data_IF_541207582285
#
_entry.id   IF_541207582285
#
_cell.length_a   1.000
_cell.length_b   1.000
_cell.length_c   1.000
_cell.angle_alpha   90.00
_cell.angle_beta   90.00
_cell.angle_gamma   90.00
#
_symmetry.space_group_name_H-M   'P 1'
#
loop_
_entity.id
_entity.type
_entity.pdbx_description
1 polymer ?
#
# COMPACT_ATOMS: atom_id res chain seq x y z
N UNK A 1 88.07 29.43 33.40
CA UNK A 1 87.49 30.40 32.50
C UNK A 1 87.58 30.05 31.67
N UNK A 2 86.41 30.47 30.45
CA UNK A 2 85.18 31.04 30.68
C UNK A 2 84.13 30.67 29.74
N UNK A 3 82.98 31.27 30.04
CA UNK A 3 81.60 30.81 29.87
C UNK A 3 81.07 31.93 29.18
N UNK A 4 80.63 32.11 27.67
CA UNK A 4 79.64 32.76 26.84
C UNK A 4 78.86 32.51 25.60
N UNK A 5 78.03 33.06 25.29
CA UNK A 5 76.99 32.20 24.87
C UNK A 5 76.49 32.11 23.13
N UNK A 6 75.28 31.51 22.90
CA UNK A 6 74.70 31.49 21.32
C UNK A 6 74.26 32.96 21.13
N UNK A 7 74.37 32.90 19.85
CA UNK A 7 73.91 34.10 19.08
C UNK A 7 72.55 33.33 18.06
N UNK A 8 71.66 34.42 17.57
CA UNK A 8 70.56 34.19 16.86
C UNK A 8 70.82 33.92 15.04
N UNK A 9 70.14 33.32 14.48
CA UNK A 9 70.22 33.47 12.91
C UNK A 9 69.91 34.49 12.58
N UNK A 10 70.58 35.04 11.64
CA UNK A 10 70.75 36.86 10.97
C UNK A 10 69.42 36.70 10.18
N UNK A 11 68.84 38.42 10.55
CA UNK A 11 67.37 38.82 9.68
C UNK A 11 68.46 39.23 8.40
N UNK A 12 67.39 38.73 7.29
CA UNK A 12 67.64 38.65 5.84
C UNK A 12 67.93 40.57 5.23
N UNK A 13 68.11 40.72 4.29
CA UNK A 13 68.23 41.83 3.58
C UNK A 13 67.42 42.94 3.99
N UNK A 14 67.47 44.00 5.07
CA UNK A 14 66.40 45.71 4.69
C UNK A 14 65.95 45.96 3.57
N UNK A 15 65.44 46.18 2.78
CA UNK A 15 65.08 46.80 1.25
C UNK A 15 64.91 47.62 1.54
N UNK A 16 65.78 49.08 1.05
CA UNK A 16 65.30 50.15 1.00
C UNK A 16 63.96 50.91 0.34
N UNK A 17 63.51 52.00 1.08
CA UNK A 17 62.09 52.48 0.77
C UNK A 17 61.59 52.18 -0.55
N UNK A 18 62.61 52.95 -0.99
CA UNK A 18 62.15 52.85 -2.26
C UNK A 18 62.11 51.65 -3.20
N UNK A 19 63.05 50.56 -2.87
CA UNK A 19 62.49 48.98 -3.62
C UNK A 19 61.51 48.45 -3.10
N UNK A 20 61.09 48.92 -1.66
CA UNK A 20 59.84 48.59 -1.47
C UNK A 20 58.50 49.17 -2.33
N UNK A 21 58.85 50.45 -2.68
CA UNK A 21 57.28 51.11 -3.39
C UNK A 21 57.89 50.75 -4.49
N UNK A 22 58.80 50.54 -5.51
CA UNK A 22 58.93 49.68 -6.75
C UNK A 22 58.11 48.25 -6.47
N UNK A 23 58.28 47.54 -5.91
CA UNK A 23 57.99 46.67 -5.85
C UNK A 23 56.68 46.38 -5.27
N UNK A 24 55.68 47.43 -4.36
CA UNK A 24 54.97 47.63 -4.31
C UNK A 24 53.69 47.90 -5.63
N UNK A 25 54.42 49.08 -6.31
CA UNK A 25 54.01 49.36 -7.81
C UNK A 25 53.68 48.35 -9.33
N UNK A 26 54.32 47.41 -9.01
CA UNK A 26 54.52 46.04 -9.58
C UNK A 26 53.34 45.30 -9.25
N UNK A 27 53.29 44.80 -7.79
CA UNK A 27 52.26 43.92 -7.37
C UNK A 27 51.38 44.29 -7.95
N UNK A 28 50.45 45.83 -7.54
CA UNK A 28 49.52 47.07 -7.87
C UNK A 28 49.27 46.67 -9.31
N UNK A 29 50.43 46.60 -9.93
CA UNK A 29 49.82 46.66 -11.32
C UNK A 29 49.51 45.26 -12.23
N UNK A 30 49.99 43.68 -11.51
CA UNK A 30 49.73 42.49 -12.05
C UNK A 30 48.66 41.94 -11.00
N UNK A 31 48.11 42.50 -9.72
CA UNK A 31 46.92 42.23 -8.94
C UNK A 31 46.04 43.11 -10.07
N UNK A 32 45.99 44.80 -10.65
CA UNK A 32 44.98 45.12 -11.06
C UNK A 32 45.09 44.36 -13.15
N UNK A 33 45.80 43.85 -13.58
CA UNK A 33 45.76 43.25 -14.77
C UNK A 33 45.21 41.79 -14.32
N UNK A 34 45.45 40.95 -13.43
CA UNK A 34 44.72 39.86 -13.17
C UNK A 34 42.91 40.02 -12.50
N UNK A 35 42.48 41.19 -12.09
CA UNK A 35 41.33 41.79 -11.99
C UNK A 35 40.86 41.91 -12.86
N UNK A 36 40.75 42.48 -14.08
CA UNK A 36 40.69 42.67 -15.52
C UNK A 36 40.39 41.98 -16.00
N UNK A 37 41.40 40.69 -16.20
CA UNK A 37 41.10 39.67 -16.32
C UNK A 37 39.65 38.67 -15.79
N UNK A 38 39.82 38.65 -14.54
CA UNK A 38 38.86 37.85 -14.07
C UNK A 38 37.05 38.59 -14.06
N UNK A 39 37.42 40.17 -13.79
CA UNK A 39 36.03 40.81 -14.40
C UNK A 39 35.59 40.62 -16.25
N UNK A 40 36.43 40.69 -17.09
CA UNK A 40 36.09 40.07 -18.29
C UNK A 40 35.54 38.95 -18.73
N UNK A 41 36.07 37.96 -17.44
CA UNK A 41 35.53 36.76 -17.95
C UNK A 41 34.07 36.50 -17.12
N UNK A 42 33.52 37.60 -16.49
CA UNK A 42 31.90 37.44 -15.59
C UNK A 42 31.33 38.00 -16.51
N UNK A 43 31.73 39.01 -17.62
CA UNK A 43 30.83 40.19 -18.81
C UNK A 43 30.21 39.04 -19.27
N UNK A 44 30.69 37.76 -19.84
CA UNK A 44 29.55 37.08 -21.12
C UNK A 44 27.87 36.53 -20.11
N UNK A 45 28.82 36.22 -18.40
CA UNK A 45 27.70 35.20 -17.45
C UNK A 45 26.95 36.62 -17.29
N UNK A 46 26.96 37.92 -16.89
CA UNK A 46 26.20 38.57 -16.56
C UNK A 46 24.94 39.17 -18.14
N UNK A 47 25.55 38.93 -19.18
CA UNK A 47 25.08 39.44 -20.53
C UNK A 47 23.93 38.06 -20.49
N UNK A 48 24.46 37.09 -20.11
CA UNK A 48 23.23 36.42 -20.49
C UNK A 48 21.69 36.07 -19.00
N UNK A 49 22.60 36.93 -17.85
CA UNK A 49 21.52 36.81 -16.99
C UNK A 49 20.51 38.11 -17.45
N UNK A 50 21.03 38.95 -18.72
CA UNK A 50 19.72 40.22 -18.86
C UNK A 50 18.92 39.63 -19.77
N UNK A 51 19.79 38.96 -20.71
CA UNK A 51 18.83 38.23 -22.34
C UNK A 51 18.38 36.51 -21.45
N UNK A 52 18.33 36.18 -20.31
CA UNK A 52 17.62 35.02 -19.66
C UNK A 52 16.74 35.37 -19.13
N UNK A 53 16.62 36.37 -18.08
CA UNK A 53 15.73 37.48 -16.97
C UNK A 53 14.96 37.66 -17.58
N UNK A 54 14.27 37.89 -19.17
CA UNK A 54 12.85 38.03 -19.79
C UNK A 54 12.33 36.92 -20.12
N UNK A 55 13.07 35.64 -20.88
CA UNK A 55 12.78 34.61 -20.90
C UNK A 55 12.34 34.32 -19.66
N UNK A 56 13.22 33.46 -18.81
CA UNK A 56 12.52 33.47 -17.47
C UNK A 56 11.60 33.47 -16.99
N UNK A 57 11.58 34.55 -16.94
CA UNK A 57 10.55 35.13 -16.06
C UNK A 57 8.98 34.94 -16.97
N UNK A 58 9.09 35.01 -17.87
CA UNK A 58 7.55 34.68 -19.02
C UNK A 58 7.37 33.24 -18.81
N UNK A 59 8.28 32.33 -19.14
CA UNK A 59 8.32 30.74 -19.05
C UNK A 59 7.83 30.59 -17.63
N UNK A 60 8.21 31.54 -16.47
CA UNK A 60 7.75 31.11 -15.29
C UNK A 60 6.57 31.28 -14.81
N UNK A 61 5.90 32.52 -15.47
CA UNK A 61 4.79 33.02 -15.25
C UNK A 61 3.58 32.13 -16.30
N UNK A 62 4.19 31.33 -17.24
CA UNK A 62 3.44 30.90 -18.01
C UNK A 62 3.08 29.20 -17.05
N UNK A 63 4.28 28.98 -16.40
CA UNK A 63 4.45 27.83 -15.51
C UNK A 63 3.32 27.51 -14.51
N UNK A 64 3.54 28.93 -13.96
CA UNK A 64 2.72 28.90 -12.74
C UNK A 64 1.27 29.28 -12.90
N UNK A 65 1.08 30.14 -13.96
CA UNK A 65 -0.51 29.94 -14.91
C UNK A 65 -1.62 28.45 -15.29
N UNK A 66 -0.05 27.48 -15.86
CA UNK A 66 -0.45 26.30 -15.98
C UNK A 66 -0.77 25.51 -14.54
N UNK A 67 0.55 25.57 -13.66
CA UNK A 67 0.18 25.16 -12.22
C UNK A 67 -1.27 25.16 -11.62
N UNK A 68 -1.72 26.52 -11.61
CA UNK A 68 -2.91 27.18 -11.05
C UNK A 68 -4.07 26.83 -11.80
N UNK A 69 -4.12 26.35 -13.40
CA UNK A 69 -5.39 25.19 -13.69
C UNK A 69 -5.30 23.77 -13.67
N UNK A 70 -4.30 23.30 -13.20
CA UNK A 70 -3.75 21.99 -12.70
C UNK A 70 -4.53 22.00 -11.34
N UNK A 71 -4.05 22.85 -9.89
CA UNK A 71 -5.08 23.02 -9.15
C UNK A 71 -6.24 23.30 -9.30
N UNK A 72 -6.62 24.27 -10.12
CA UNK A 72 -7.96 24.74 -10.16
C UNK A 72 -9.10 23.15 -10.50
N UNK A 73 -8.42 22.55 -11.63
CA UNK A 73 -9.17 21.06 -12.06
C UNK A 73 -8.74 20.11 -10.93
N UNK A 74 -8.33 20.35 -9.79
CA UNK A 74 -7.64 19.34 -8.45
C UNK A 74 -7.00 18.31 -8.74
N UNK A 75 -6.10 18.41 -9.86
CA UNK A 75 -5.34 17.26 -10.28
C UNK A 75 -3.85 17.08 -8.76
N UNK A 76 -3.69 18.13 -7.88
CA UNK A 76 -2.84 17.75 -6.86
C UNK A 76 -3.36 17.68 -5.55
N UNK A 77 -4.78 17.73 -5.37
CA UNK A 77 -5.76 17.01 -4.34
C UNK A 77 -5.58 15.95 -5.34
N UNK A 78 -6.14 15.43 -6.15
CA UNK A 78 -5.88 14.23 -6.74
C UNK A 78 -4.69 13.07 -6.50
N UNK A 79 -3.63 14.19 -6.64
CA UNK A 79 -2.12 13.37 -7.06
C UNK A 79 -1.91 13.24 -5.28
N UNK A 80 -2.06 14.33 -3.99
CA UNK A 80 -2.07 13.94 -3.01
C UNK A 80 -2.31 12.79 -1.93
N UNK A 81 -3.59 12.72 -2.68
CA UNK A 81 -4.40 11.48 -2.03
C UNK A 81 -4.23 10.10 -2.96
N UNK A 82 -3.02 9.92 -4.00
CA UNK A 82 -2.73 9.29 -4.86
C UNK A 82 -1.40 8.84 -4.60
N UNK A 83 -0.71 9.82 -3.55
CA UNK A 83 0.28 9.11 -3.46
C UNK A 83 -0.21 8.53 -1.17
N UNK A 84 -0.97 9.27 -0.94
CA UNK A 84 -1.34 8.52 0.42
C UNK A 84 -2.11 7.35 0.32
N UNK A 85 -2.19 7.06 -0.90
CA UNK A 85 -2.38 5.25 -1.40
C UNK A 85 -1.50 4.73 -1.54
N UNK A 86 -0.56 5.15 -2.25
CA UNK A 86 0.87 4.45 -2.21
C UNK A 86 1.60 4.34 -1.51
N UNK A 87 1.55 5.43 -0.44
CA UNK A 87 2.36 5.50 0.90
C UNK A 87 1.75 3.95 1.65
N UNK A 88 0.38 4.14 1.87
CA UNK A 88 -0.55 3.07 2.66
C UNK A 88 -0.30 1.82 1.83
N UNK A 89 -0.41 1.43 0.58
CA UNK A 89 -0.28 0.32 0.24
C UNK A 89 1.76 -0.18 -0.23
N UNK A 90 2.84 1.10 0.45
CA UNK A 90 3.76 0.57 0.21
C UNK A 90 4.10 0.13 1.91
N UNK A 91 3.02 0.47 3.18
CA UNK A 91 3.26 0.41 4.40
C UNK A 91 2.85 -0.89 4.62
N UNK A 92 2.00 -1.12 3.82
CA UNK A 92 0.85 -2.26 4.09
C UNK A 92 1.40 -4.01 3.19
N UNK A 93 1.80 -3.70 1.88
CA UNK A 93 2.58 -4.17 1.48
C UNK A 93 3.84 -4.35 0.26
N UNK A 94 4.21 -5.93 -0.04
CA UNK A 94 5.50 -5.68 -0.20
C UNK A 94 5.63 -5.47 -1.83
N UNK A 95 7.03 -5.12 -2.28
CA UNK A 95 6.66 -4.59 -3.74
C UNK A 95 6.41 -6.36 -4.58
N UNK A 96 6.69 -7.28 -3.92
CA UNK A 96 6.30 -8.75 -4.51
C UNK A 96 5.03 -8.58 -4.31
N UNK A 97 4.17 -8.57 -3.82
CA UNK A 97 2.90 -8.59 -3.49
C UNK A 97 2.27 -7.64 -4.59
N UNK A 98 2.71 -6.66 -5.07
CA UNK A 98 2.17 -5.47 -6.06
C UNK A 98 2.15 -6.00 -7.20
N UNK A 99 2.93 -7.08 -7.41
CA UNK A 99 3.76 -7.36 -9.06
C UNK A 99 2.47 -8.76 -9.08
N UNK A 100 2.46 -9.12 -8.11
CA UNK A 100 1.91 -10.77 -8.22
C UNK A 100 0.24 -9.93 -8.15
N UNK A 101 -0.33 -8.77 -7.71
CA UNK A 101 -1.44 -8.60 -7.67
C UNK A 101 -1.62 -7.53 -9.25
N UNK A 102 -0.50 -7.22 -9.71
CA UNK A 102 -0.83 -6.81 -11.52
C UNK A 102 -0.47 -8.06 -12.36
N UNK A 103 -0.25 -9.11 -11.96
CA UNK A 103 -0.24 -10.27 -12.99
C UNK A 103 -1.84 -10.70 -12.81
N UNK A 104 -2.31 -10.81 -11.51
CA UNK A 104 -3.47 -11.38 -11.06
C UNK A 104 -4.38 -10.28 -12.18
N UNK A 105 -4.94 -8.93 -11.62
CA UNK A 105 -5.44 -8.18 -12.74
C UNK A 105 -5.58 -7.65 -13.97
N UNK A 106 -4.17 -8.45 -14.36
CA UNK A 106 -4.09 -8.46 -15.82
C UNK A 106 -5.08 -9.86 -16.14
N UNK A 107 -4.75 -10.89 -15.71
CA UNK A 107 -5.72 -11.98 -16.01
C UNK A 107 -7.16 -12.21 -15.78
N UNK A 108 -8.04 -10.95 -14.88
CA UNK A 108 -9.24 -10.14 -14.49
C UNK A 108 -9.55 -9.66 -15.48
N UNK A 109 -8.81 -8.69 -16.03
CA UNK A 109 -9.32 -7.73 -17.45
C UNK A 109 -9.17 -8.65 -18.40
N UNK A 110 -8.36 -9.40 -18.65
CA UNK A 110 -8.59 -10.44 -19.88
C UNK A 110 -9.69 -11.10 -19.68
N UNK A 111 -10.43 -11.54 -18.66
CA UNK A 111 -11.39 -12.39 -18.89
C UNK A 111 -12.79 -12.09 -18.41
N UNK A 112 -12.86 -10.44 -18.29
CA UNK A 112 -13.97 -9.25 -18.67
C UNK A 112 -13.71 -8.79 -19.88
N UNK A 113 -12.72 -9.04 -20.48
CA UNK A 113 -12.01 -8.55 -22.01
C UNK A 113 -12.61 -10.04 -22.72
N UNK A 114 -12.79 -11.22 -22.38
CA UNK A 114 -13.21 -12.38 -23.33
C UNK A 114 -14.68 -12.53 -22.73
N UNK A 115 -15.23 -11.93 -21.52
CA UNK A 115 -16.74 -12.00 -21.51
C UNK A 115 -17.90 -11.04 -22.22
N UNK A 116 -16.82 -9.75 -22.73
CA UNK A 116 -17.46 -8.69 -23.34
C UNK A 116 -16.90 -9.31 -24.76
N UNK A 117 -16.81 -9.85 -24.88
CA UNK A 117 -16.54 -10.46 -26.50
C UNK A 117 -17.98 -10.44 -27.25
N UNK A 118 -18.11 -10.08 -28.34
CA UNK A 118 -19.31 -9.98 -29.21
C UNK A 118 -20.55 -11.39 -29.26
N UNK A 119 -19.47 -12.51 -29.21
CA UNK A 119 -20.14 -13.66 -29.15
C UNK A 119 -20.34 -14.27 -27.84
N UNK A 120 -19.86 -14.11 -27.08
CA UNK A 120 -20.42 -14.35 -26.06
C UNK A 120 -21.27 -13.38 -25.24
N UNK A 121 -21.87 -12.01 -25.67
CA UNK A 121 -22.56 -11.34 -25.66
C UNK A 121 -24.35 -11.35 -26.35
N UNK A 122 -23.85 -11.82 -27.69
CA UNK A 122 -24.95 -12.35 -28.31
C UNK A 122 -25.30 -13.35 -27.61
N UNK A 123 -24.60 -14.31 -27.07
CA UNK A 123 -25.56 -15.52 -26.42
C UNK A 123 -26.09 -15.70 -25.28
N UNK A 124 -25.28 -14.59 -24.23
CA UNK A 124 -26.24 -14.32 -22.82
C UNK A 124 -27.42 -13.23 -23.35
N UNK A 125 -27.36 -12.56 -24.28
CA UNK A 125 -28.76 -11.62 -24.75
C UNK A 125 -30.06 -12.95 -25.40
N UNK A 126 -29.63 -13.48 -25.91
CA UNK A 126 -30.42 -15.12 -26.41
C UNK A 126 -30.82 -15.43 -25.69
N UNK A 127 -29.89 -16.00 -24.97
CA UNK A 127 -30.50 -16.66 -23.52
C UNK A 127 -31.60 -16.08 -22.42
N UNK A 128 -31.32 -14.51 -22.31
CA UNK A 128 -32.09 -13.42 -21.44
C UNK A 128 -33.10 -13.34 -22.18
N UNK A 129 -33.49 -13.12 -23.56
CA UNK A 129 -34.45 -13.57 -24.72
C UNK A 129 -35.54 -14.43 -24.42
N UNK A 130 -35.12 -15.18 -24.41
CA UNK A 130 -35.72 -16.57 -24.09
C UNK A 130 -36.12 -16.98 -22.77
N UNK A 131 -35.79 -15.81 -21.43
CA UNK A 131 -36.17 -16.42 -20.18
C UNK A 131 -37.31 -15.63 -20.18
N UNK A 132 -37.03 -14.25 -21.15
CA UNK A 132 -38.47 -12.71 -21.14
C UNK A 132 -39.49 -13.95 -21.51
N UNK A 133 -39.57 -14.93 -22.71
CA UNK A 133 -40.46 -15.49 -23.32
C UNK A 133 -41.26 -16.73 -22.74
N UNK A 134 -40.35 -17.21 -22.21
CA UNK A 134 -40.74 -18.43 -21.29
C UNK A 134 -41.42 -17.87 -19.68
N UNK A 135 -41.92 -16.67 -19.44
CA UNK A 135 -42.54 -16.58 -18.43
C UNK A 135 -43.85 -16.80 -18.10
N UNK A 136 -44.52 -17.70 -18.65
CA UNK A 136 -45.36 -18.58 -18.85
C UNK A 136 -45.17 -20.59 -18.90
N UNK A 137 -44.26 -21.01 -18.52
CA UNK A 137 -44.55 -22.37 -19.08
C UNK A 137 -45.23 -23.45 -18.25
N UNK A 138 -46.43 -23.43 -18.72
CA UNK A 138 -47.51 -24.25 -18.22
C UNK A 138 -46.35 -25.72 -17.68
N UNK A 139 -46.82 -26.71 -16.64
CA UNK A 139 -46.05 -27.87 -15.87
C UNK A 139 -46.78 -28.58 -16.65
N UNK A 140 -46.10 -29.55 -17.91
CA UNK A 140 -46.66 -30.81 -18.54
C UNK A 140 -45.69 -31.63 -17.95
N UNK A 141 -46.37 -32.46 -17.55
CA UNK A 141 -45.28 -33.21 -16.42
C UNK A 141 -43.95 -34.21 -16.99
N UNK A 142 -43.70 -34.86 -16.00
CA UNK A 142 -41.80 -35.61 -16.33
C UNK A 142 -42.10 -36.14 -17.82
N UNK A 143 -43.01 -36.82 -18.07
CA UNK A 143 -42.91 -37.72 -19.00
C UNK A 143 -43.22 -37.21 -20.46
N UNK A 144 -44.03 -36.03 -20.12
CA UNK A 144 -43.93 -35.33 -21.42
C UNK A 144 -42.85 -34.22 -21.69
N UNK A 145 -42.22 -33.91 -20.25
CA UNK A 145 -40.42 -33.27 -21.31
C UNK A 145 -39.23 -34.08 -21.64
N UNK A 146 -39.38 -35.17 -21.22
CA UNK A 146 -38.75 -36.56 -21.86
C UNK A 146 -38.85 -36.55 -23.10
N UNK A 147 -39.95 -36.48 -23.78
CA UNK A 147 -40.56 -37.03 -24.95
C UNK A 147 -39.88 -35.26 -26.11
N UNK A 148 -40.05 -34.33 -25.37
CA UNK A 148 -39.69 -32.97 -25.84
C UNK A 148 -38.01 -32.95 -26.19
N UNK A 149 -37.34 -33.39 -24.65
CA UNK A 149 -35.53 -33.84 -25.31
C UNK A 149 -35.34 -34.88 -26.42
N UNK A 150 -36.30 -35.95 -26.10
CA UNK A 150 -35.63 -36.76 -27.26
C UNK A 150 -36.21 -36.47 -28.79
N UNK A 151 -37.07 -35.27 -29.10
CA UNK A 151 -37.50 -35.15 -30.36
C UNK A 151 -36.98 -33.54 -31.04
N UNK A 152 -36.22 -32.69 -30.04
CA UNK A 152 -35.86 -31.41 -30.31
C UNK A 152 -33.63 -31.77 -30.74
N UNK A 153 -33.47 -31.87 -31.96
CA UNK A 153 -32.44 -31.88 -31.88
C UNK A 153 -31.27 -30.78 -31.29
N UNK A 154 -31.55 -29.53 -30.90
CA UNK A 154 -31.16 -28.29 -30.24
C UNK A 154 -30.90 -28.79 -29.09
N UNK A 155 -31.93 -29.44 -27.96
CA UNK A 155 -31.58 -29.32 -27.14
C UNK A 155 -30.70 -31.01 -26.42
N UNK A 156 -30.57 -32.17 -28.01
CA UNK A 156 -29.57 -32.91 -27.61
C UNK A 156 -28.49 -32.39 -27.80
N UNK A 157 -27.87 -31.53 -29.23
CA UNK A 157 -26.80 -30.99 -28.90
C UNK A 157 -26.18 -30.18 -27.51
N UNK A 158 -27.57 -28.93 -26.66
CA UNK A 158 -26.84 -28.62 -25.90
C UNK A 158 -26.76 -29.38 -24.93
N UNK A 159 -27.05 -30.49 -24.43
CA UNK A 159 -26.45 -31.38 -23.59
C UNK A 159 -25.65 -32.30 -23.99
N UNK A 160 -25.29 -32.62 -25.29
CA UNK A 160 -23.84 -32.99 -25.55
C UNK A 160 -22.62 -31.92 -25.12
N UNK A 161 -23.06 -30.69 -26.03
CA UNK A 161 -21.69 -29.51 -25.33
C UNK A 161 -21.68 -29.49 -23.90
N UNK A 162 -22.81 -29.80 -22.70
CA UNK A 162 -22.94 -29.76 -21.45
C UNK A 162 -22.14 -30.87 -20.60
N UNK A 163 -22.14 -31.67 -21.14
CA UNK A 163 -21.80 -32.84 -21.06
C UNK A 163 -20.18 -32.97 -21.12
N UNK A 164 -19.67 -32.42 -22.39
CA UNK A 164 -18.23 -32.48 -22.88
C UNK A 164 -17.86 -31.71 -22.47
N UNK A 165 -18.68 -29.57 -21.80
CA UNK A 165 -17.52 -29.12 -21.22
C UNK A 165 -17.88 -29.68 -19.58
N UNK A 166 -18.67 -30.15 -19.14
CA UNK A 166 -18.27 -31.21 -17.89
C UNK A 166 -17.47 -32.13 -17.41
N UNK A 167 -17.04 -33.21 -18.88
CA UNK A 167 -16.48 -34.09 -18.77
C UNK A 167 -14.45 -33.41 -18.69
N UNK A 168 -14.49 -32.18 -19.53
CA UNK A 168 -13.70 -31.80 -19.75
C UNK A 168 -12.98 -30.81 -18.70
N UNK A 169 -13.74 -30.44 -17.93
CA UNK A 169 -13.85 -29.75 -16.39
C UNK A 169 -13.04 -30.38 -15.33
N UNK A 170 -14.03 -31.85 -15.42
CA UNK A 170 -13.65 -33.32 -14.09
C UNK A 170 -11.99 -33.60 -14.41
N UNK A 171 -11.50 -33.63 -16.10
CA UNK A 171 -10.36 -34.05 -16.48
C UNK A 171 -9.37 -32.96 -16.63
N UNK A 172 -9.39 -31.81 -15.97
CA UNK A 172 -8.78 -31.05 -15.60
C UNK A 172 -8.36 -31.03 -14.01
N UNK A 173 -9.75 -31.48 -13.33
CA UNK A 173 -9.78 -31.38 -12.10
C UNK A 173 -8.45 -32.50 -11.73
N UNK A 174 -9.22 -33.35 -12.07
CA UNK A 174 -8.41 -35.12 -11.95
C UNK A 174 -6.66 -34.69 -12.40
N UNK A 175 -6.19 -34.37 -13.11
CA UNK A 175 -4.80 -33.98 -13.05
C UNK A 175 -3.89 -33.38 -12.11
N UNK A 176 -4.71 -32.29 -11.40
CA UNK A 176 -4.08 -31.53 -10.81
C UNK A 176 -3.07 -32.75 -9.17
N UNK A 177 -1.98 -32.23 -8.97
CA UNK A 177 -1.40 -33.29 -8.26
C UNK A 177 -1.84 -33.33 -6.95
N UNK A 178 -2.32 -34.40 -6.80
CA UNK A 178 -2.17 -34.94 -5.48
C UNK A 178 -1.12 -34.75 -4.45
N UNK A 179 -1.32 -34.06 -3.12
CA UNK A 179 0.05 -33.37 -2.07
C UNK A 179 0.01 -34.80 -1.69
N UNK A 180 0.96 -35.72 -2.01
CA UNK A 180 1.07 -36.79 -0.99
C UNK A 180 1.59 -36.44 0.29
N UNK A 181 1.11 -36.97 1.20
CA UNK A 181 1.52 -36.65 2.58
C UNK A 181 2.27 -37.45 2.69
N UNK A 182 4.00 -37.10 2.55
CA UNK A 182 4.91 -37.89 2.98
C UNK A 182 4.76 -38.09 4.46
N UNK A 183 4.52 -39.25 4.96
CA UNK A 183 4.96 -39.82 6.35
C UNK A 183 6.86 -40.07 6.22
N UNK A 184 7.33 -39.42 7.24
CA UNK A 184 8.62 -39.45 7.23
C UNK A 184 9.30 -38.92 8.33
N UNK A 185 9.69 -38.89 9.83
CA UNK A 185 10.65 -39.14 10.91
C UNK A 185 10.58 -37.99 11.61
N UNK A 186 10.15 -38.36 13.09
CA UNK A 186 10.21 -37.75 14.58
C UNK A 186 11.82 -36.84 14.68
N UNK A 187 11.03 -35.54 14.58
CA UNK A 187 12.49 -34.55 14.60
C UNK A 187 11.68 -33.89 16.30
N UNK A 188 11.97 -34.11 17.32
CA UNK A 188 11.90 -33.55 18.81
C UNK A 188 11.50 -31.49 17.99
N UNK A 189 11.23 -30.67 18.85
CA UNK A 189 11.44 -29.50 18.37
C UNK A 189 12.31 -29.00 18.81
N UNK A 190 13.72 -28.43 18.42
CA UNK A 190 14.44 -27.73 19.69
C UNK A 190 13.58 -26.65 19.48
N UNK A 191 13.84 -25.85 20.95
CA UNK A 191 13.76 -25.08 21.57
C UNK A 191 13.92 -23.39 21.30
N UNK A 192 13.02 -22.82 20.47
CA UNK A 192 13.13 -21.30 20.15
C UNK A 192 14.22 -20.53 21.69
N UNK A 193 15.36 -20.11 21.10
CA UNK A 193 16.34 -18.95 21.91
C UNK A 193 14.95 -17.97 22.09
N UNK A 194 15.13 -17.23 23.40
CA UNK A 194 14.36 -16.40 23.59
C UNK A 194 15.10 -14.68 23.25
N UNK A 195 14.28 -14.18 22.63
CA UNK A 195 14.39 -12.75 22.50
C UNK A 195 15.01 -12.13 23.71
N UNK A 196 15.91 -11.12 23.18
CA UNK A 196 16.62 -9.99 24.33
C UNK A 196 15.84 -9.23 24.85
N UNK A 197 15.25 -9.23 26.04
CA UNK A 197 14.96 -7.99 26.78
C UNK A 197 15.65 -6.57 26.44
N UNK A 198 15.18 -5.75 25.54
CA UNK A 198 15.78 -4.45 25.80
C UNK A 198 14.72 -3.58 26.43
N UNK A 199 15.76 -3.18 27.24
CA UNK A 199 15.37 -1.95 28.82
C UNK A 199 14.54 -1.01 28.28
N UNK A 200 13.47 -0.68 29.00
CA UNK A 200 12.89 0.76 28.38
C UNK A 200 13.38 2.03 28.80
N UNK A 201 13.36 2.65 27.63
CA UNK A 201 13.88 4.27 28.37
C UNK A 201 12.31 5.00 28.52
N UNK A 202 12.91 5.95 29.65
CA UNK A 202 11.41 6.44 30.02
C UNK A 202 10.67 7.46 28.82
N UNK A 203 9.59 7.25 28.27
CA UNK A 203 9.22 7.98 27.69
C UNK A 203 8.42 9.56 28.49
N UNK A 204 8.80 10.71 28.63
CA UNK A 204 8.31 11.84 29.16
C UNK A 204 6.71 12.08 28.78
N UNK A 205 6.40 12.32 29.05
CA UNK A 205 4.64 12.70 29.53
C UNK A 205 4.27 14.36 28.70
N UNK A 206 3.37 14.78 28.33
CA UNK A 206 3.31 16.13 27.42
C UNK A 206 3.52 16.49 26.06
N UNK A 207 2.55 16.79 25.27
CA UNK A 207 1.37 17.44 25.38
C UNK A 207 0.44 17.33 24.27
N UNK A 208 -0.22 18.21 24.20
CA UNK A 208 -1.44 18.65 24.60
C UNK A 208 -3.12 18.23 23.34
N UNK A 209 -3.87 18.10 23.99
CA UNK A 209 -5.52 18.04 22.38
C UNK A 209 -4.94 19.64 21.34
N UNK A 210 -5.87 19.45 20.28
CA UNK A 210 -6.39 20.19 19.25
C UNK A 210 -7.47 19.18 18.69
N UNK A 211 -8.66 20.38 19.59
CA UNK A 211 -10.15 19.83 18.47
C UNK A 211 -9.97 20.72 17.14
N UNK A 212 -10.66 19.35 16.16
CA UNK A 212 -10.86 19.93 15.15
C UNK A 212 -11.89 18.95 14.64
N UNK A 213 -13.39 19.64 14.61
CA UNK A 213 -14.84 19.00 14.28
C UNK A 213 -14.62 19.36 12.95
N UNK A 214 -15.18 17.87 12.36
CA UNK A 214 -15.81 17.53 11.39
C UNK A 214 -17.34 16.78 11.53
N UNK A 215 -18.46 17.29 10.78
CA UNK A 215 -19.78 16.72 11.19
C UNK A 215 -19.95 15.89 9.84
N UNK A 216 -19.98 14.49 10.23
CA UNK A 216 -20.86 13.23 9.64
C UNK A 216 -21.09 13.21 8.52
N UNK A 217 -20.80 11.87 8.07
CA UNK A 217 -21.05 10.69 7.84
C UNK A 217 -21.67 9.78 9.07
N UNK A 218 -22.33 9.19 9.74
CA UNK A 218 -22.32 8.14 10.79
C UNK A 218 -21.77 7.30 10.87
N UNK A 219 -20.14 7.12 10.51
CA UNK A 219 -19.31 6.08 10.77
C UNK A 219 -19.96 5.27 11.71
N UNK A 220 -19.77 4.13 11.86
CA UNK A 220 -20.28 3.05 12.77
C UNK A 220 -19.41 3.01 13.81
N UNK A 221 -19.27 3.87 15.01
CA UNK A 221 -18.18 4.08 15.77
C UNK A 221 -19.00 2.90 17.34
N UNK A 222 -18.57 1.68 16.97
CA UNK A 222 -18.93 0.82 18.04
C UNK A 222 -18.11 1.34 19.38
N UNK A 223 -18.44 1.75 20.64
CA UNK A 223 -17.84 1.42 21.77
C UNK A 223 -17.34 0.55 22.75
N UNK A 224 -15.72 0.87 23.35
CA UNK A 224 -15.26 0.18 23.81
C UNK A 224 -16.05 -0.77 24.79
N UNK A 225 -16.28 -1.80 24.57
CA UNK A 225 -17.21 -2.98 25.45
C UNK A 225 -16.07 -2.99 27.24
N UNK A 226 -16.33 -2.87 27.73
CA UNK A 226 -16.02 -3.20 29.02
C UNK A 226 -15.67 -4.74 29.18
N UNK A 227 -14.50 -4.92 30.20
CA UNK A 227 -14.54 -6.08 30.45
C UNK A 227 -15.11 -6.92 31.73
N UNK A 228 -16.01 -6.61 31.90
CA UNK A 228 -17.19 -7.21 32.71
C UNK A 228 -18.27 -7.43 31.72
N UNK A 229 -18.47 -7.10 30.45
CA UNK A 229 -19.63 -6.94 29.92
C UNK A 229 -19.17 -7.63 28.50
N UNK A 230 -17.95 -8.00 28.20
CA UNK A 230 -17.18 -8.47 27.19
C UNK A 230 -17.22 -10.36 27.85
N UNK A 231 -17.94 -10.97 26.95
CA UNK A 231 -17.84 -12.62 27.08
C UNK A 231 -17.40 -13.37 25.73
N UNK A 232 -16.94 -14.36 25.54
CA UNK A 232 -17.10 -15.25 24.36
C UNK A 232 -18.44 -15.68 23.56
N UNK A 233 -19.32 -15.66 24.67
CA UNK A 233 -20.27 -15.64 24.32
C UNK A 233 -21.32 -14.67 23.37
N UNK A 234 -21.21 -13.51 23.83
CA UNK A 234 -21.01 -12.38 23.52
C UNK A 234 -21.09 -11.97 22.04
N UNK A 235 -19.55 -12.58 21.93
CA UNK A 235 -18.64 -12.30 20.76
C UNK A 235 -18.85 -13.20 19.88
N UNK A 236 -19.17 -14.78 20.08
CA UNK A 236 -20.09 -15.51 19.34
C UNK A 236 -21.57 -14.90 18.61
N UNK A 237 -22.21 -14.69 19.27
CA UNK A 237 -24.05 -14.11 18.86
C UNK A 237 -23.55 -13.16 18.06
N UNK A 238 -22.62 -12.24 17.93
CA UNK A 238 -22.14 -10.82 17.49
C UNK A 238 -21.83 -11.10 15.54
N UNK A 239 -20.52 -12.71 16.10
CA UNK A 239 -20.07 -13.00 14.61
C UNK A 239 -21.13 -13.74 13.57
N UNK A 240 -22.69 -14.42 14.25
CA UNK A 240 -23.39 -14.18 13.47
C UNK A 240 -24.02 -13.48 12.49
N UNK A 241 -24.19 -12.29 13.25
CA UNK A 241 -24.83 -11.05 13.26
C UNK A 241 -23.84 -10.56 11.87
N UNK A 242 -22.85 -10.34 12.56
CA UNK A 242 -22.08 -9.91 10.96
C UNK A 242 -21.47 -10.78 9.72
N UNK A 243 -22.15 -12.23 10.05
CA UNK A 243 -22.29 -12.90 8.96
C UNK A 243 -20.77 -13.80 8.69
N UNK A 244 -19.70 -13.98 9.83
CA UNK A 244 -18.71 -14.76 10.15
C UNK A 244 -19.10 -16.15 10.32
N UNK A 245 -20.53 -16.47 11.28
CA UNK A 245 -20.69 -17.79 11.75
C UNK A 245 -20.20 -18.15 12.94
N UNK A 246 -19.68 -19.37 13.12
CA UNK A 246 -19.24 -20.18 14.15
C UNK A 246 -17.69 -19.86 13.81
N UNK A 247 -16.91 -18.92 15.16
CA UNK A 247 -15.94 -18.61 15.49
C UNK A 247 -14.89 -19.44 15.93
N UNK A 248 -14.77 -20.53 15.13
CA UNK A 248 -13.42 -21.61 15.42
C UNK A 248 -12.22 -21.00 15.94
N UNK A 249 -10.91 -22.05 16.59
CA UNK A 249 -9.42 -21.85 17.17
C UNK A 249 -9.04 -20.65 16.72
N UNK A 250 -9.18 -20.63 15.08
CA UNK A 250 -8.33 -19.72 14.35
C UNK A 250 -8.80 -18.00 14.57
N UNK A 251 -10.21 -17.77 14.78
CA UNK A 251 -10.78 -16.73 14.98
C UNK A 251 -10.64 -16.37 15.94
N UNK A 252 -10.40 -17.09 17.20
CA UNK A 252 -10.30 -16.69 18.65
C UNK A 252 -9.40 -16.51 19.11
N UNK A 253 -8.26 -16.91 18.34
CA UNK A 253 -6.73 -16.32 18.45
C UNK A 253 -6.83 -15.02 18.10
N UNK A 254 -6.93 -14.42 16.90
CA UNK A 254 -6.82 -13.21 16.41
C UNK A 254 -7.86 -12.65 17.51
N UNK A 255 -9.26 -12.60 17.97
CA UNK A 255 -10.19 -11.83 18.62
C UNK A 255 -9.26 -11.48 20.06
N UNK A 256 -8.99 -12.41 20.70
CA UNK A 256 -8.34 -12.58 22.07
C UNK A 256 -6.70 -11.60 21.97
N UNK A 257 -5.88 -11.81 20.60
CA UNK A 257 -4.90 -10.89 20.87
C UNK A 257 -5.14 -9.97 20.47
N UNK A 258 -6.56 -9.57 19.46
CA UNK A 258 -6.78 -8.05 19.34
C UNK A 258 -7.07 -7.17 20.78
N UNK A 259 -7.87 -7.91 21.57
CA UNK A 259 -8.20 -7.34 23.39
C UNK A 259 -7.44 -6.70 23.71
N UNK A 260 -6.13 -8.21 23.62
CA UNK A 260 -4.80 -7.76 24.66
C UNK A 260 -3.67 -7.03 24.68
N UNK A 261 -4.06 -7.11 22.95
CA UNK A 261 -2.81 -5.58 22.47
C UNK A 261 -3.37 -4.37 22.84
N UNK A 262 -5.26 -4.03 22.61
CA UNK A 262 -5.68 -2.91 23.14
C UNK A 262 -5.48 -2.34 24.40
N UNK A 263 -5.86 -3.24 25.44
CA UNK A 263 -5.25 -3.29 26.79
C UNK A 263 -3.57 -2.67 26.90
N UNK A 264 -2.90 -3.01 26.29
CA UNK A 264 -1.41 -2.75 26.66
C UNK A 264 -1.21 -1.86 25.75
N UNK A 265 -1.88 -1.42 24.74
CA UNK A 265 -1.24 0.02 23.70
C UNK A 265 -2.29 0.82 24.15
N UNK A 266 -3.47 0.98 24.18
CA UNK A 266 -4.38 1.76 24.47
C UNK A 266 -5.22 1.85 23.08
N UNK A 267 -4.69 1.26 21.91
CA UNK A 267 -4.75 1.57 20.37
C UNK A 267 -5.27 -0.02 20.07
N UNK A 268 -6.52 0.19 19.10
CA UNK A 268 -6.64 -0.95 18.29
C UNK A 268 -5.58 -1.79 16.99
N UNK A 269 -5.15 -2.84 17.23
CA UNK A 269 -4.25 -3.20 16.13
C UNK A 269 -4.13 -3.30 14.79
N UNK A 270 -3.93 -2.77 14.18
CA UNK A 270 -3.98 -3.33 12.71
C UNK A 270 -3.81 -4.64 12.05
N UNK A 271 -3.92 -5.00 10.83
CA UNK A 271 -3.58 -6.51 10.82
C UNK A 271 -2.43 -6.37 10.45
N UNK A 272 -1.37 -5.94 10.14
CA UNK A 272 -0.03 -6.22 10.36
C UNK A 272 0.73 -6.72 11.75
N UNK A 273 -0.14 -5.96 12.79
CA UNK A 273 0.57 -6.48 13.63
C UNK A 273 0.02 -7.35 14.35
N UNK A 274 -1.56 -7.78 13.87
CA UNK A 274 -1.91 -9.28 14.57
C UNK A 274 -1.04 -10.22 13.99
N UNK A 275 -1.16 -9.93 12.31
CA UNK A 275 -0.24 -11.30 11.65
C UNK A 275 1.60 -11.28 12.48
N UNK A 276 2.04 -10.52 12.67
CA UNK A 276 3.28 -10.29 13.26
C UNK A 276 3.13 -11.26 14.73
N UNK A 277 2.25 -11.07 15.25
CA UNK A 277 2.64 -11.31 16.54
C UNK A 277 1.82 -12.35 16.63
N UNK A 278 0.64 -13.22 16.14
CA UNK A 278 -0.15 -14.42 15.91
C UNK A 278 0.32 -15.05 14.80
N UNK A 279 1.41 -14.97 14.50
CA UNK A 279 2.06 -15.75 13.79
C UNK A 279 0.74 -16.28 12.16
N UNK A 280 -0.26 -16.12 12.22
CA UNK A 280 -1.36 -16.59 10.99
C UNK A 280 -0.86 -15.30 9.86
N UNK A 281 -0.90 -15.84 8.61
CA UNK A 281 -0.72 -15.67 7.37
C UNK A 281 -2.04 -14.26 7.26
N UNK A 282 -1.49 -13.36 5.89
CA UNK A 282 -2.54 -12.21 6.13
C UNK A 282 -3.46 -12.89 5.15
N UNK A 283 -3.25 -13.89 4.02
CA UNK A 283 -4.39 -14.50 3.67
C UNK A 283 -5.46 -15.89 4.33
N UNK A 284 -4.93 -15.97 5.54
CA UNK A 284 -5.97 -16.86 6.23
C UNK A 284 -6.40 -16.13 7.40
N UNK A 285 -5.89 -15.00 7.56
CA UNK A 285 -7.14 -13.83 8.10
C UNK A 285 -8.30 -13.51 7.02
N UNK A 286 -7.98 -13.08 6.23
CA UNK A 286 -8.84 -12.95 4.83
C UNK A 286 -9.29 -14.13 4.68
N UNK A 287 -9.05 -15.50 5.24
CA UNK A 287 -9.96 -16.55 4.73
C UNK A 287 -11.09 -16.78 6.01
N UNK A 288 -10.39 -16.24 7.21
CA UNK A 288 -11.22 -16.39 8.19
C UNK A 288 -12.40 -15.13 8.34
N UNK A 289 -12.31 -14.12 8.02
CA UNK A 289 -12.77 -12.87 7.83
C UNK A 289 -12.92 -12.24 6.48
N UNK A 290 -13.40 -12.55 5.71
CA UNK A 290 -14.06 -11.98 4.14
C UNK A 290 -14.11 -10.98 3.83
N UNK A 291 -14.39 -9.96 4.89
CA UNK A 291 -15.32 -8.92 4.79
C UNK A 291 -14.89 -8.17 5.99
N UNK A 292 -14.37 -7.00 5.58
CA UNK A 292 -13.36 -5.93 7.03
C UNK A 292 -12.52 -6.43 7.64
N UNK A 293 -11.68 -7.55 7.50
CA UNK A 293 -11.45 -8.06 9.19
C UNK A 293 -11.08 -7.10 10.07
N UNK A 294 -9.75 -6.09 9.93
CA UNK A 294 -9.30 -5.40 10.86
C UNK A 294 -10.90 -4.89 11.27
N UNK A 295 -11.69 -4.34 10.39
CA UNK A 295 -12.95 -3.98 11.74
C UNK A 295 -14.08 -5.21 12.38
N UNK A 296 -13.85 -6.02 11.59
CA UNK A 296 -14.39 -7.29 12.03
C UNK A 296 -13.83 -7.58 13.57
N UNK A 297 -12.80 -7.74 13.21
CA UNK A 297 -11.89 -8.53 14.48
C UNK A 297 -11.81 -7.43 15.36
N UNK A 298 -11.96 -6.34 15.71
CA UNK A 298 -12.37 -5.03 16.30
C UNK A 298 -13.41 -4.89 16.63
N UNK A 299 -14.33 -5.45 16.44
CA UNK A 299 -15.77 -5.42 16.50
C UNK A 299 -16.04 -6.59 17.44
N UNK A 300 -15.57 -7.76 17.40
CA UNK A 300 -15.76 -9.35 17.81
C UNK A 300 -14.80 -8.98 19.51
N UNK A 301 -13.75 -8.19 18.94
CA UNK A 301 -12.86 -8.09 20.44
C UNK A 301 -13.55 -7.28 21.35
N UNK A 302 -14.75 -6.35 21.03
CA UNK A 302 -14.90 -4.99 21.90
C UNK A 302 -14.43 -4.50 21.87
N UNK A 303 -13.44 -3.86 20.75
CA UNK A 303 -12.31 -2.90 21.06
C UNK A 303 -12.77 -1.64 19.77
N UNK A 304 -12.46 -0.10 20.07
CA UNK A 304 -13.25 0.72 18.99
C UNK A 304 -12.25 0.72 17.93
N UNK A 305 -13.13 1.15 16.85
CA UNK A 305 -12.69 1.20 15.76
C UNK A 305 -11.32 1.68 15.53
N UNK A 306 -10.67 1.19 14.70
CA UNK A 306 -8.98 1.27 14.31
C UNK A 306 -9.10 2.42 13.82
N UNK A 307 -7.72 3.65 14.18
CA UNK A 307 -7.59 4.56 13.38
C UNK A 307 -6.93 4.15 11.93
N UNK A 308 -7.46 4.58 10.73
CA UNK A 308 -7.07 4.19 9.16
C UNK A 308 -7.77 3.35 9.27
N UNK A 309 -8.96 2.79 9.32
CA UNK A 309 -9.65 1.59 8.12
C UNK A 309 -10.94 2.81 8.02
N UNK A 310 -10.82 3.13 6.61
CA UNK A 310 -11.50 3.75 5.78
C UNK A 310 -12.96 2.50 5.92
#
# INVERSE_FOLDING_TARGET
>A
MSDQPKGFPAAGPILSTDQRLARMESQLSEISAQLSELVSAQRPIAELKDEMGPIGREVMATAIAQMEHLEERGYFAFGKELMYLIDRIVEDYSPQDLHELADHAANILDTVRSLSQPSVMSVIREVAETFEEARNPEPKGLFGAWSRIRKEKNVQRGIGFALDVLGRVGRSVSRAPRFSRSDGGSARPAALPAPPRRERAPVSSERPASQSQTVHAPQATFPLIPDNEWSRDYAQSLAHDLGVGELGDGHWKLVSFARADYKENGAAPNIRRITASTGVSTRDVYGLFPKAPGLTISRLAGIPKPAGCL
#
